data_IF_132509558621
#
_entry.id   IF_132509558621
#
_cell.length_a   1.000
_cell.length_b   1.000
_cell.length_c   1.000
_cell.angle_alpha   90.00
_cell.angle_beta   90.00
_cell.angle_gamma   90.00
#
_symmetry.space_group_name_H-M   'P 1'
#
loop_
_entity.id
_entity.type
_entity.pdbx_description
1 polymer ?
#
# COMPACT_ATOMS: atom_id res chain seq x y z
N UNK A 1 -8.39 -6.16 28.10
CA UNK A 1 -7.75 -5.06 27.64
C UNK A 1 -7.59 -3.20 27.89
N UNK A 2 -7.22 -2.54 27.37
CA UNK A 2 -7.16 -1.17 27.53
C UNK A 2 -7.71 -0.89 25.79
N UNK A 3 -7.97 0.64 26.31
CA UNK A 3 -8.22 1.47 24.71
C UNK A 3 -7.40 2.44 24.60
N UNK A 4 -6.57 2.14 23.64
CA UNK A 4 -5.33 3.59 23.28
C UNK A 4 -6.39 4.20 21.84
N UNK A 5 -6.06 5.23 22.11
CA UNK A 5 -7.05 6.63 21.48
C UNK A 5 -5.79 7.43 20.33
N UNK A 6 -6.32 7.01 19.19
CA UNK A 6 -5.52 8.07 18.00
C UNK A 6 -6.21 8.55 17.63
N UNK A 7 -6.18 9.92 17.16
CA UNK A 7 -6.44 11.07 16.11
C UNK A 7 -5.05 11.74 15.62
N UNK A 8 -5.25 11.86 14.17
CA UNK A 8 -4.33 11.94 13.61
C UNK A 8 -4.24 13.81 13.35
N UNK A 9 -5.63 14.65 13.77
CA UNK A 9 -5.61 15.90 13.56
C UNK A 9 -5.96 16.41 14.98
N UNK A 10 -5.96 15.37 15.79
CA UNK A 10 -6.10 16.15 17.36
C UNK A 10 -5.70 15.37 18.18
N UNK A 11 -4.77 14.53 18.12
CA UNK A 11 -3.46 13.75 19.08
C UNK A 11 -2.24 14.54 18.74
N UNK A 12 -1.53 14.08 19.83
CA UNK A 12 0.03 14.26 19.77
C UNK A 12 0.83 12.63 20.26
N UNK A 13 1.66 12.59 19.85
CA UNK A 13 2.60 11.30 20.42
C UNK A 13 3.35 11.08 22.05
N UNK A 14 2.97 12.63 22.28
CA UNK A 14 3.62 13.00 23.87
C UNK A 14 2.34 12.52 24.74
N UNK A 15 1.18 12.52 23.95
CA UNK A 15 -0.05 12.17 24.62
C UNK A 15 0.34 10.67 25.38
N UNK A 16 -1.18 10.35 26.49
CA UNK A 16 -0.83 9.36 27.63
C UNK A 16 -1.97 8.00 26.35
N UNK A 17 -2.05 8.25 25.26
CA UNK A 17 -3.78 7.42 24.74
C UNK A 17 -4.77 7.37 24.87
N UNK A 18 -5.09 8.20 26.10
CA UNK A 18 -6.35 8.32 26.49
C UNK A 18 -7.23 8.72 25.96
N UNK A 19 -9.00 9.06 26.09
CA UNK A 19 -9.54 9.34 25.18
C UNK A 19 -9.29 11.16 25.06
N UNK A 20 -8.80 11.71 26.55
CA UNK A 20 -8.53 13.50 26.65
C UNK A 20 -7.16 13.94 25.45
N UNK A 21 -6.38 12.65 26.19
CA UNK A 21 -5.00 13.24 25.33
C UNK A 21 -4.58 11.80 24.08
N UNK A 22 -5.00 11.82 23.10
CA UNK A 22 -4.96 10.76 22.11
C UNK A 22 -3.66 10.88 21.85
N UNK A 23 -3.46 9.71 21.09
CA UNK A 23 -1.66 10.00 20.37
C UNK A 23 -1.94 10.51 18.92
N UNK A 24 -1.06 10.95 18.12
CA UNK A 24 -1.42 11.05 16.61
C UNK A 24 -0.96 10.25 15.58
N UNK A 25 -0.34 9.29 15.78
CA UNK A 25 -0.08 7.86 14.80
C UNK A 25 -0.38 6.65 15.20
N UNK A 26 -0.62 5.97 14.38
CA UNK A 26 -0.86 4.61 14.66
C UNK A 26 0.29 3.92 14.94
N UNK A 27 1.73 4.05 14.93
CA UNK A 27 3.01 3.38 15.20
C UNK A 27 2.96 3.89 16.60
N UNK A 28 2.61 5.02 16.90
CA UNK A 28 2.93 5.12 18.63
C UNK A 28 1.52 4.86 19.21
N UNK A 29 0.75 4.15 18.97
CA UNK A 29 0.17 3.47 19.38
C UNK A 29 0.17 1.92 19.16
N UNK A 30 0.78 1.32 18.52
CA UNK A 30 1.53 0.31 18.41
C UNK A 30 2.62 0.11 19.17
N UNK A 31 3.25 1.01 19.37
CA UNK A 31 4.12 1.05 20.43
C UNK A 31 3.42 1.06 22.05
N UNK A 32 2.63 1.63 22.10
CA UNK A 32 2.07 1.86 23.43
C UNK A 32 1.14 0.66 23.56
N UNK A 33 0.89 -0.14 22.92
CA UNK A 33 -0.50 -1.22 23.27
C UNK A 33 -0.04 -2.69 23.74
N UNK A 34 -0.36 -3.11 24.39
CA UNK A 34 -0.12 -4.77 25.05
C UNK A 34 -1.22 -5.77 24.09
N UNK A 35 -0.89 -7.06 24.13
CA UNK A 35 -1.71 -8.02 24.02
C UNK A 35 -3.11 -8.08 24.06
N UNK A 36 -3.73 -7.72 23.50
CA UNK A 36 -5.46 -7.59 23.80
C UNK A 36 -6.18 -6.44 24.12
N UNK A 37 -5.24 -5.19 23.77
CA UNK A 37 -5.60 -4.00 23.57
C UNK A 37 -6.21 -3.52 22.16
N UNK A 38 -7.06 -2.54 22.17
CA UNK A 38 -7.72 -2.10 21.51
C UNK A 38 -7.16 -0.45 21.02
N UNK A 39 -6.60 -0.40 19.64
CA UNK A 39 -6.61 1.04 19.38
C UNK A 39 -7.42 1.42 18.60
N UNK A 40 -8.35 2.42 19.07
CA UNK A 40 -9.28 3.19 18.46
C UNK A 40 -8.86 4.63 17.65
N UNK A 41 -8.92 4.43 16.26
CA UNK A 41 -9.15 5.43 15.71
C UNK A 41 -9.99 6.57 15.33
N UNK A 42 -9.76 7.97 15.60
CA UNK A 42 -10.47 9.23 15.22
C UNK A 42 -10.45 9.31 13.91
N UNK A 43 -11.66 9.90 12.90
CA UNK A 43 -11.79 10.25 11.89
C UNK A 43 -10.32 11.07 11.24
N UNK A 44 -9.70 10.76 10.27
CA UNK A 44 -8.46 11.95 10.17
C UNK A 44 -8.03 10.65 8.58
N UNK A 45 -6.35 11.42 8.78
CA UNK A 45 -6.00 10.99 7.70
C UNK A 45 -4.30 10.25 8.30
N UNK A 46 -4.31 9.18 8.03
CA UNK A 46 -2.72 9.09 9.17
C UNK A 46 -2.09 8.40 7.61
N UNK A 47 -1.34 9.56 7.57
CA UNK A 47 -0.24 9.35 6.73
C UNK A 47 1.19 8.71 7.36
N UNK A 48 1.83 6.98 7.57
CA UNK A 48 2.02 6.07 8.09
C UNK A 48 2.44 4.89 6.93
N UNK A 49 3.55 4.30 7.37
CA UNK A 49 3.77 3.28 6.53
C UNK A 49 4.83 2.20 6.91
N UNK A 50 4.63 0.87 6.58
CA UNK A 50 5.49 -0.45 6.79
C UNK A 50 4.90 0.12 8.50
N UNK A 51 4.08 -0.52 8.61
CA UNK A 51 3.64 -0.36 10.76
C UNK A 51 3.99 -1.71 10.90
N UNK A 52 4.79 -2.42 11.74
CA UNK A 52 4.21 -3.79 12.26
C UNK A 52 3.53 -3.91 13.22
N UNK A 53 2.97 -5.00 13.04
CA UNK A 53 2.04 -5.32 14.60
C UNK A 53 2.38 -6.67 15.07
N UNK A 54 3.21 -6.49 15.87
CA UNK A 54 3.75 -7.56 16.79
C UNK A 54 3.08 -7.79 17.69
N UNK A 55 1.71 -7.26 18.35
CA UNK A 55 0.93 -7.84 19.43
C UNK A 55 -0.21 -7.99 18.82
N UNK A 56 -1.32 -9.24 19.56
CA UNK A 56 -2.65 -9.30 19.38
C UNK A 56 -3.29 -8.19 19.79
N UNK A 57 -3.36 -7.28 18.95
CA UNK A 57 -4.36 -6.22 19.14
C UNK A 57 -5.68 -5.91 17.86
N UNK A 58 -6.51 -4.87 18.50
CA UNK A 58 -7.67 -4.36 17.83
C UNK A 58 -7.20 -2.95 17.15
N UNK A 59 -7.49 -3.20 15.77
CA UNK A 59 -7.13 -1.26 15.32
C UNK A 59 -8.30 -1.21 14.36
N UNK A 60 -8.77 -0.44 15.51
CA UNK A 60 -10.59 -0.15 14.76
C UNK A 60 -10.59 0.97 14.59
N UNK A 61 -12.10 1.93 13.72
CA UNK A 61 -12.36 3.32 14.13
C UNK A 61 -13.34 3.26 15.15
N UNK A 62 -13.10 4.35 15.30
CA UNK A 62 -14.08 4.80 16.67
C UNK A 62 -15.91 5.13 16.18
N UNK A 63 -16.32 4.62 17.05
CA UNK A 63 -17.90 5.27 16.74
C UNK A 63 -18.40 6.34 15.53
N UNK A 64 -18.82 5.64 14.44
CA UNK A 64 -18.84 6.81 12.85
C UNK A 64 -17.96 7.66 12.32
N UNK A 65 -16.90 7.22 12.83
CA UNK A 65 -15.61 7.46 11.81
C UNK A 65 -15.54 6.02 10.73
N UNK A 66 -14.50 7.30 9.84
CA UNK A 66 -13.83 6.91 8.86
C UNK A 66 -12.40 6.86 8.66
N UNK A 67 -11.59 6.62 9.72
CA UNK A 67 -10.14 7.32 9.24
C UNK A 67 -9.56 6.13 8.56
N UNK A 68 -8.60 7.26 7.54
CA UNK A 68 -7.94 6.90 6.41
C UNK A 68 -6.47 6.19 6.32
N UNK A 69 -5.65 5.36 6.31
CA UNK A 69 -4.74 5.11 6.47
C UNK A 69 -4.08 5.36 5.36
N UNK A 70 -2.96 6.02 5.33
CA UNK A 70 -2.60 6.09 3.37
C UNK A 70 -0.93 6.21 3.21
N UNK A 71 -0.71 5.71 2.26
CA UNK A 71 0.43 5.95 1.98
C UNK A 71 1.55 6.82 1.17
N UNK A 72 0.34 7.78 0.93
CA UNK A 72 0.53 9.21 0.40
C UNK A 72 0.76 10.22 1.26
N UNK A 73 2.30 11.36 0.61
CA UNK A 73 2.37 12.28 1.14
C UNK A 73 2.12 13.22 0.66
N UNK A 74 2.02 14.78 1.26
CA UNK A 74 1.51 15.64 0.86
C UNK A 74 3.22 16.86 0.57
N UNK A 75 3.85 16.94 -0.31
CA UNK A 75 5.01 17.25 -0.49
C UNK A 75 5.13 19.02 -0.05
N UNK A 76 5.88 19.22 0.84
CA UNK A 76 5.86 20.48 1.52
C UNK A 76 6.07 21.50 0.52
N UNK A 77 6.87 21.21 -0.21
CA UNK A 77 7.60 22.50 -1.62
C UNK A 77 7.39 21.69 -2.82
N UNK A 78 6.82 22.88 -4.10
CA UNK A 78 6.92 21.97 -5.39
C UNK A 78 7.84 23.34 -6.18
N UNK A 79 8.90 22.80 -7.04
CA UNK A 79 9.39 24.01 -7.78
C UNK A 79 8.52 23.76 -9.33
N UNK A 80 8.64 25.55 -9.80
CA UNK A 80 7.76 25.63 -11.17
C UNK A 80 8.95 25.87 -11.50
N UNK A 81 8.93 25.16 -13.02
CA UNK A 81 9.89 24.66 -14.09
C UNK A 81 9.95 25.86 -15.10
N UNK A 82 8.46 26.81 -15.21
CA UNK A 82 8.78 27.43 -16.08
C UNK A 82 7.46 27.45 -17.26
N UNK A 83 7.46 26.15 -17.89
CA UNK A 83 6.83 25.80 -18.80
C UNK A 83 5.20 24.65 -18.33
N UNK A 84 4.89 25.06 -17.08
CA UNK A 84 3.35 24.75 -17.20
C UNK A 84 3.75 23.24 -16.40
N UNK A 85 5.16 22.77 -15.81
CA UNK A 85 5.80 21.79 -15.10
C UNK A 85 6.07 21.92 -13.79
N UNK A 86 6.08 21.03 -12.67
CA UNK A 86 5.93 21.22 -11.51
C UNK A 86 6.45 19.85 -11.09
N UNK A 87 8.06 20.22 -10.56
CA UNK A 87 8.73 19.25 -9.66
C UNK A 87 8.80 19.45 -8.05
N UNK A 88 8.38 18.28 -7.45
CA UNK A 88 8.81 17.81 -5.60
C UNK A 88 10.64 18.16 -5.82
N UNK A 89 10.87 18.31 -4.61
CA UNK A 89 12.34 18.38 -4.11
C UNK A 89 12.82 16.86 -4.31
N UNK A 90 14.37 16.94 -4.37
CA UNK A 90 15.13 15.43 -4.97
C UNK A 90 15.34 14.58 -3.75
N UNK A 91 14.08 14.42 -3.08
CA UNK A 91 14.27 13.30 -1.81
C UNK A 91 13.37 12.29 -1.45
N UNK A 92 12.28 12.49 -3.09
CA UNK A 92 11.69 10.94 -2.78
C UNK A 92 11.52 9.94 -3.90
N UNK A 93 10.98 8.71 -2.91
CA UNK A 93 11.28 7.60 -3.26
C UNK A 93 11.15 7.39 -4.73
N UNK A 94 12.19 6.24 -5.36
CA UNK A 94 11.50 5.46 -6.54
C UNK A 94 11.22 4.23 -6.39
N UNK A 95 10.31 3.75 -6.59
CA UNK A 95 9.85 1.97 -6.31
C UNK A 95 10.86 1.10 -6.80
N UNK A 96 10.86 -0.31 -6.59
CA UNK A 96 11.51 -1.53 -7.60
C UNK A 96 10.53 -1.72 -8.75
N UNK A 97 10.83 -1.24 -9.78
CA UNK A 97 10.14 -1.60 -10.97
C UNK A 97 10.30 -3.22 -11.78
N UNK A 98 11.66 -3.94 -10.96
CA UNK A 98 11.41 -5.37 -11.20
C UNK A 98 10.97 -6.17 -10.19
N UNK A 99 9.92 -5.76 -9.22
CA UNK A 99 9.66 -6.68 -8.20
C UNK A 99 8.46 -7.34 -8.48
N UNK A 100 7.83 -6.85 -9.83
CA UNK A 100 6.57 -7.12 -10.55
C UNK A 100 7.15 -8.68 -11.41
N UNK A 101 6.29 -9.70 -11.27
CA UNK A 101 6.50 -10.62 -11.77
C UNK A 101 6.05 -10.81 -12.99
N UNK A 102 4.91 -10.14 -13.30
CA UNK A 102 3.98 -10.23 -14.25
C UNK A 102 4.26 -9.29 -15.22
N UNK A 103 5.15 -7.94 -15.01
CA UNK A 103 5.78 -7.49 -16.06
C UNK A 103 7.12 -7.41 -16.59
N UNK A 104 7.35 -8.10 -18.04
CA UNK A 104 8.68 -7.68 -18.27
C UNK A 104 9.26 -6.65 -18.46
N UNK A 105 10.13 -6.71 -17.68
CA UNK A 105 10.91 -5.34 -17.88
C UNK A 105 12.17 -4.71 -19.24
N UNK A 106 12.46 -6.01 -20.04
CA UNK A 106 12.99 -5.95 -21.03
C UNK A 106 11.84 -5.49 -22.23
N UNK A 107 10.54 -5.32 -21.90
CA UNK A 107 9.94 -4.21 -22.80
C UNK A 107 9.38 -3.02 -21.72
N UNK A 108 10.17 -2.37 -21.05
CA UNK A 108 9.75 -1.23 -19.92
C UNK A 108 8.36 -0.55 -19.55
N UNK A 109 7.75 -1.93 -19.90
CA UNK A 109 6.19 -2.00 -19.79
C UNK A 109 5.81 -0.46 -18.36
N UNK A 110 5.03 -0.07 -18.61
CA UNK A 110 4.87 1.28 -17.60
C UNK A 110 4.17 -0.02 -16.23
N UNK A 111 3.15 -1.23 -16.89
CA UNK A 111 2.61 -1.54 -15.45
C UNK A 111 3.53 -2.14 -14.18
N UNK A 112 5.43 -2.16 -14.60
CA UNK A 112 6.19 -2.36 -13.93
C UNK A 112 6.63 -1.10 -12.60
N UNK A 113 6.27 -0.14 -13.15
CA UNK A 113 6.04 1.02 -12.20
C UNK A 113 5.23 1.27 -11.12
N UNK A 114 5.65 0.88 -10.10
CA UNK A 114 4.21 1.36 -8.78
C UNK A 114 4.39 2.54 -8.76
N UNK A 115 5.07 3.59 -8.89
CA UNK A 115 4.90 4.79 -8.05
C UNK A 115 3.30 5.49 -8.38
N UNK A 116 2.76 6.41 -8.06
CA UNK A 116 1.72 6.55 -7.76
C UNK A 116 1.63 8.34 -7.69
N UNK A 117 0.80 9.22 -8.13
CA UNK A 117 0.43 10.63 -8.07
C UNK A 117 -1.27 11.20 -8.25
N UNK A 118 -1.54 11.40 -7.38
CA UNK A 118 -3.08 11.84 -6.95
C UNK A 118 -3.27 13.09 -7.07
N UNK A 119 -4.19 13.69 -7.93
CA UNK A 119 -4.42 15.36 -7.67
C UNK A 119 -6.05 15.14 -7.53
N UNK A 120 -6.51 15.90 -6.61
CA UNK A 120 -7.93 16.23 -6.28
C UNK A 120 -8.29 14.90 -6.14
N UNK A 121 -7.53 13.97 -5.51
CA UNK A 121 -8.03 12.67 -5.07
C UNK A 121 -7.87 11.35 -6.15
N UNK A 122 -7.91 12.04 -7.26
CA UNK A 122 -7.81 11.04 -8.97
C UNK A 122 -6.34 11.03 -9.03
N UNK A 123 -5.99 9.62 -9.28
CA UNK A 123 -5.07 9.04 -9.68
C UNK A 123 -4.47 9.57 -11.06
N UNK A 124 -3.37 10.26 -11.45
CA UNK A 124 -2.40 10.37 -12.73
C UNK A 124 -1.56 9.31 -13.23
N UNK A 125 -1.88 9.25 -14.68
CA UNK A 125 -1.04 7.81 -15.48
C UNK A 125 0.28 8.62 -15.62
N UNK A 126 1.42 7.45 -14.79
CA UNK A 126 2.75 7.73 -15.31
C UNK A 126 3.04 7.73 -16.67
N UNK A 127 4.07 8.59 -17.19
CA UNK A 127 4.89 8.49 -18.26
C UNK A 127 6.54 8.26 -17.62
N UNK A 128 7.10 7.98 -19.12
CA UNK A 128 8.75 7.97 -18.97
C UNK A 128 8.96 8.93 -19.04
N UNK A 129 9.08 10.37 -19.90
CA UNK A 129 9.97 11.08 -20.18
C UNK A 129 9.16 12.19 -19.25
N UNK A 130 9.83 13.50 -19.38
CA UNK A 130 9.52 14.75 -18.98
C UNK A 130 8.76 15.25 -19.66
N UNK A 131 8.54 15.18 -21.40
CA UNK A 131 8.11 15.63 -22.27
C UNK A 131 6.63 15.16 -22.18
N UNK A 132 6.35 14.03 -21.59
CA UNK A 132 5.21 13.47 -21.64
C UNK A 132 3.92 13.99 -20.54
N UNK A 133 4.69 15.01 -19.51
CA UNK A 133 3.67 15.11 -18.77
C UNK A 133 2.98 16.20 -19.57
N UNK A 134 1.42 15.98 -18.66
CA UNK A 134 0.56 16.99 -18.95
C UNK A 134 -0.28 16.86 -17.30
N UNK A 135 -1.50 17.76 -17.88
CA UNK A 135 -2.42 17.39 -16.80
C UNK A 135 -2.46 16.62 -15.67
N UNK A 136 -3.03 15.38 -16.31
CA UNK A 136 -3.02 14.41 -16.17
C UNK A 136 -2.22 12.73 -16.04
N UNK A 137 -0.87 13.39 -16.15
CA UNK A 137 0.35 12.66 -15.99
C UNK A 137 1.36 13.22 -15.42
N UNK A 138 2.13 11.79 -15.31
CA UNK A 138 2.98 12.26 -14.05
C UNK A 138 4.44 11.75 -14.60
N UNK A 139 5.41 12.15 -13.74
CA UNK A 139 7.43 11.72 -13.90
C UNK A 139 8.05 11.09 -13.09
N UNK A 140 8.54 10.57 -13.21
CA UNK A 140 9.85 10.35 -12.07
C UNK A 140 10.85 10.33 -13.05
N UNK A 141 11.27 11.28 -11.96
CA UNK A 141 12.92 11.87 -12.94
C UNK A 141 13.99 11.60 -11.64
N UNK A 142 14.55 10.93 -12.63
CA UNK A 142 15.32 9.86 -11.54
C UNK A 142 16.92 9.76 -12.36
N UNK A 143 18.15 11.04 -11.72
CA UNK A 143 19.18 11.43 -12.02
C UNK A 143 20.20 10.23 -12.09
N UNK A 144 19.95 9.78 -11.31
CA UNK A 144 20.59 8.09 -11.17
C UNK A 144 20.17 7.19 -11.24
N UNK A 145 19.68 6.07 -12.31
CA UNK A 145 19.28 5.14 -12.05
C UNK A 145 19.94 4.07 -12.04
N UNK A 146 19.50 3.15 -11.04
CA UNK A 146 20.40 1.85 -10.48
C UNK A 146 19.99 0.45 -10.98
N UNK A 147 20.90 -0.37 -11.22
CA UNK A 147 20.57 -1.46 -12.12
C UNK A 147 20.73 -2.47 -11.06
N UNK A 148 19.65 -3.44 -11.56
CA UNK A 148 19.86 -4.79 -10.32
C UNK A 148 19.92 -6.06 -11.01
N UNK A 149 20.04 -7.05 -10.80
CA UNK A 149 19.19 -8.50 -11.59
C UNK A 149 18.33 -8.49 -11.21
N UNK A 150 16.95 -8.90 -12.17
CA UNK A 150 15.91 -9.60 -11.73
C UNK A 150 15.84 -10.95 -11.32
N UNK A 151 15.34 -11.45 -10.16
CA UNK A 151 15.83 -12.71 -9.90
C UNK A 151 14.63 -13.97 -10.29
N UNK A 152 13.50 -13.62 -11.24
CA UNK A 152 12.40 -13.92 -11.61
C UNK A 152 12.84 -14.42 -12.73
N UNK A 153 13.72 -14.17 -13.58
CA UNK A 153 14.13 -14.41 -14.49
C UNK A 153 15.63 -14.83 -15.27
N UNK A 154 16.32 -13.95 -13.87
CA UNK A 154 17.82 -14.38 -14.22
C UNK A 154 18.56 -12.98 -15.05
N UNK A 155 17.85 -11.90 -15.56
CA UNK A 155 18.28 -11.26 -16.73
C UNK A 155 19.07 -10.07 -15.55
N UNK A 156 19.76 -9.42 -15.89
CA UNK A 156 20.96 -8.18 -15.21
C UNK A 156 20.84 -6.90 -16.40
N UNK A 157 20.78 -5.80 -15.53
CA UNK A 157 20.86 -4.26 -16.11
C UNK A 157 19.62 -3.87 -16.14
N UNK A 158 18.40 -3.93 -14.75
CA UNK A 158 17.44 -3.63 -15.29
C UNK A 158 17.62 -2.41 -14.15
N UNK A 159 17.46 -1.17 -15.01
CA UNK A 159 16.94 0.12 -13.99
C UNK A 159 16.28 -0.08 -13.01
N UNK A 160 16.09 0.75 -12.19
CA UNK A 160 15.30 1.49 -10.77
C UNK A 160 15.03 0.28 -9.78
N UNK A 161 16.56 -0.34 -9.26
CA UNK A 161 16.11 -0.67 -7.65
C UNK A 161 15.65 0.75 -6.48
N UNK A 162 14.65 0.35 -5.59
CA UNK A 162 14.57 1.39 -4.50
C UNK A 162 15.44 1.87 -4.37
N UNK A 163 15.01 3.72 -4.47
CA UNK A 163 16.13 4.20 -3.34
C UNK A 163 15.29 5.54 -3.57
N UNK A 164 16.01 6.49 -2.73
CA UNK A 164 15.75 8.42 -2.97
C UNK A 164 16.57 8.61 -3.91
N UNK A 165 16.58 10.24 -3.63
CA UNK A 165 16.87 11.33 -4.86
C UNK A 165 15.85 11.55 -5.71
N UNK A 166 15.02 10.97 -6.03
CA UNK A 166 13.72 11.21 -7.35
C UNK A 166 13.52 12.44 -7.04
N UNK A 167 12.66 13.37 -7.96
CA UNK A 167 11.84 13.91 -8.24
C UNK A 167 10.41 13.81 -8.91
N UNK A 168 9.18 13.56 -8.76
CA UNK A 168 8.05 13.51 -8.95
C UNK A 168 7.25 15.29 -9.80
N UNK A 169 7.40 14.74 -11.25
CA UNK A 169 7.07 15.85 -12.14
C UNK A 169 5.58 15.96 -12.19
N UNK A 170 4.71 16.70 -11.89
CA UNK A 170 3.45 17.35 -12.75
C UNK A 170 3.38 18.29 -13.40
N UNK A 171 1.67 18.30 -14.37
CA UNK A 171 1.70 19.15 -15.10
C UNK A 171 0.57 20.09 -14.43
N UNK A 172 0.09 20.18 -13.36
CA UNK A 172 -0.76 20.94 -12.75
C UNK A 172 -0.20 22.09 -11.66
N UNK A 173 -1.10 23.20 -11.76
CA UNK A 173 0.10 24.31 -10.30
C UNK A 173 -0.69 23.61 -9.26
N UNK A 174 0.59 22.98 -8.36
CA UNK A 174 0.28 22.22 -6.82
C UNK A 174 -0.44 23.11 -6.07
N UNK A 175 -0.28 24.24 -6.27
CA UNK A 175 -0.97 25.48 -5.33
C UNK A 175 -2.67 25.83 -5.70
N UNK A 176 -3.00 25.36 -6.70
CA UNK A 176 -4.47 25.00 -7.38
C UNK A 176 -5.06 24.05 -6.73
N UNK A 177 -4.44 22.72 -6.37
CA UNK A 177 -4.96 21.58 -6.29
C UNK A 177 -4.24 21.14 -5.02
N UNK A 178 -4.76 19.84 -4.41
CA UNK A 178 -4.29 18.90 -3.31
C UNK A 178 -3.58 17.98 -4.44
N UNK A 179 -2.36 17.86 -4.30
CA UNK A 179 -1.46 16.83 -4.38
C UNK A 179 -1.05 16.00 -3.65
N UNK A 180 -0.85 14.73 -3.63
CA UNK A 180 -0.27 13.32 -3.18
C UNK A 180 0.54 12.84 -3.70
N UNK A 181 1.38 12.50 -3.08
CA UNK A 181 2.67 11.50 -3.44
C UNK A 181 2.60 10.48 -3.40
N UNK A 182 2.45 8.99 -3.76
CA UNK A 182 2.78 7.82 -2.65
C UNK A 182 4.46 7.87 -2.55
N UNK A 183 4.67 7.62 -0.98
CA UNK A 183 6.07 7.20 -0.77
C UNK A 183 6.55 6.76 0.16
N UNK A 184 4.97 5.58 0.40
CA UNK A 184 5.62 4.08 1.21
C UNK A 184 4.76 2.83 0.60
N UNK A 185 5.31 1.47 0.60
CA UNK A 185 5.37 -0.07 -0.58
C UNK A 185 3.77 -0.72 0.46
N UNK A 186 4.03 -0.45 1.96
CA UNK A 186 3.52 -1.13 2.55
C UNK A 186 2.63 -0.34 3.86
N UNK A 187 1.81 -0.70 4.22
CA UNK A 187 0.84 0.05 5.32
C UNK A 187 0.85 -1.05 6.78
N UNK A 188 0.62 -2.10 6.34
CA UNK A 188 0.90 -3.02 7.77
C UNK A 188 1.31 -4.52 7.58
N UNK A 189 1.86 -4.81 8.26
CA UNK A 189 1.93 -6.00 8.57
C UNK A 189 1.96 -7.18 9.90
N UNK A 190 0.93 -7.71 9.83
CA UNK A 190 1.01 -8.81 10.92
C UNK A 190 1.84 -9.55 11.14
N UNK A 191 2.43 -9.65 12.40
CA UNK A 191 3.50 -10.88 12.75
C UNK A 191 3.09 -11.71 14.15
N UNK A 192 1.85 -11.69 14.18
CA UNK A 192 1.55 -12.26 15.65
C UNK A 192 0.33 -12.62 15.36
N UNK A 193 -0.29 -13.31 15.95
CA UNK A 193 -1.59 -14.01 16.23
C UNK A 193 -2.42 -12.79 16.33
N UNK A 194 -3.99 -13.45 16.25
CA UNK A 194 -4.90 -12.28 17.05
C UNK A 194 -5.07 -11.15 16.72
N UNK A 195 -4.52 -10.86 15.37
CA UNK A 195 -4.80 -9.57 15.31
C UNK A 195 -5.86 -9.34 14.37
N UNK A 196 -6.86 -7.79 14.82
CA UNK A 196 -8.01 -7.37 13.84
C UNK A 196 -7.99 -5.98 13.45
N UNK A 197 -8.22 -5.51 12.50
CA UNK A 197 -8.70 -4.47 11.70
C UNK A 197 -9.75 -4.06 11.26
N UNK A 198 -10.47 -3.23 11.78
CA UNK A 198 -11.57 -2.92 11.36
C UNK A 198 -12.16 -1.45 11.48
N UNK A 199 -12.87 -1.14 10.23
CA UNK A 199 -13.74 0.15 10.18
C UNK A 199 -12.87 0.58 9.18
N UNK A 200 -11.43 0.57 8.67
CA UNK A 200 -10.48 1.69 8.14
C UNK A 200 -10.75 1.44 6.89
N UNK A 201 -10.28 2.74 6.14
CA UNK A 201 -9.83 2.93 4.72
C UNK A 201 -8.31 2.78 4.56
N UNK A 202 -7.68 1.96 3.61
CA UNK A 202 -6.36 1.37 3.56
C UNK A 202 -6.19 1.81 1.88
N UNK A 203 -5.82 2.84 1.65
CA UNK A 203 -5.19 3.22 0.32
C UNK A 203 -3.94 4.05 -0.20
N UNK A 204 -3.45 4.09 -1.39
CA UNK A 204 -2.30 4.55 -1.76
C UNK A 204 -1.28 3.97 -1.18
N UNK A 205 -0.39 3.19 -1.79
CA UNK A 205 0.40 2.41 -1.21
C UNK A 205 1.06 1.69 -2.88
N UNK A 206 2.10 2.11 -2.62
CA UNK A 206 2.96 1.73 -4.08
C UNK A 206 3.52 0.28 -3.88
N UNK A 207 2.64 -0.66 -3.50
CA UNK A 207 2.90 -2.08 -3.06
C UNK A 207 3.50 -2.86 -4.50
N UNK A 208 4.35 -3.72 -4.15
CA UNK A 208 5.24 -4.65 -5.63
C UNK A 208 4.71 -5.94 -5.12
N UNK A 209 5.17 -7.08 -5.80
CA UNK A 209 4.87 -8.07 -5.67
C UNK A 209 5.64 -9.07 -5.01
N UNK A 210 6.80 -9.20 -4.97
CA UNK A 210 7.76 -9.50 -4.48
C UNK A 210 9.07 -8.58 -3.75
N UNK A 211 9.56 -9.28 -3.01
CA UNK A 211 10.38 -8.71 -2.44
C UNK A 211 10.74 -8.06 -1.58
N UNK A 212 11.83 -8.54 -0.56
CA UNK A 212 12.55 -7.42 0.59
C UNK A 212 13.62 -6.43 0.31
N UNK A 213 13.63 -5.16 0.22
CA UNK A 213 14.98 -4.43 -0.21
C UNK A 213 15.25 -4.04 0.90
N UNK A 214 16.22 -4.32 2.02
CA UNK A 214 15.96 -4.12 2.89
C UNK A 214 17.39 -2.34 1.95
N UNK A 215 16.87 -1.32 3.18
CA UNK A 215 17.99 -0.10 2.26
C UNK A 215 17.96 0.92 3.36
N UNK A 216 18.85 1.58 3.89
CA UNK A 216 19.28 2.43 5.43
C UNK A 216 18.74 3.47 5.40
N UNK A 217 18.19 4.26 4.12
CA UNK A 217 17.30 5.33 4.11
C UNK A 217 15.95 5.28 3.98
N UNK A 218 15.70 4.62 3.74
CA UNK A 218 14.10 4.28 3.11
C UNK A 218 13.32 3.17 4.07
N UNK A 219 13.84 2.04 4.21
CA UNK A 219 13.66 1.05 5.19
C UNK A 219 13.46 0.30 3.94
N UNK A 220 12.62 -1.24 4.73
CA UNK A 220 12.68 -2.19 3.81
C UNK A 220 11.34 -1.72 2.80
N UNK A 221 11.69 -2.23 1.49
CA UNK A 221 10.45 -2.44 0.54
C UNK A 221 10.10 -3.59 0.32
N UNK A 222 8.94 -4.13 0.91
CA UNK A 222 8.43 -5.09 1.40
C UNK A 222 7.38 -5.62 0.34
N UNK A 223 7.93 -6.58 -0.48
CA UNK A 223 6.75 -7.52 -1.05
C UNK A 223 5.34 -7.73 -0.79
N UNK A 224 4.62 -8.19 -1.61
CA UNK A 224 3.01 -8.98 -1.06
C UNK A 224 1.83 -8.17 -1.44
N UNK A 225 2.31 -7.08 -1.32
CA UNK A 225 0.87 -5.93 -0.91
C UNK A 225 0.88 -5.16 -0.02
N UNK A 226 -0.87 -4.55 0.46
CA UNK A 226 -0.55 -3.15 1.61
C UNK A 226 -0.68 -3.63 2.68
N UNK A 227 -1.32 -4.80 3.00
CA UNK A 227 -1.41 -5.39 3.93
C UNK A 227 -0.92 -7.15 3.70
N UNK A 228 0.15 -7.72 4.21
CA UNK A 228 0.64 -8.93 4.46
C UNK A 228 -0.29 -9.29 6.07
N UNK A 229 -1.03 -10.35 6.18
CA UNK A 229 -1.54 -10.86 7.30
C UNK A 229 -1.05 -12.52 7.43
N UNK A 230 -0.65 -12.32 8.18
CA UNK A 230 0.15 -13.85 8.68
C UNK A 230 0.24 -14.34 9.98
N UNK A 231 0.45 -15.74 10.28
CA UNK A 231 -0.04 -16.44 11.97
C UNK A 231 -1.54 -16.54 11.56
N UNK A 232 -1.80 -16.98 13.08
CA UNK A 232 -3.43 -17.14 13.69
C UNK A 232 -4.07 -16.70 13.53
N UNK A 233 -5.50 -16.34 12.98
CA UNK A 233 -6.62 -15.91 13.25
C UNK A 233 -6.98 -14.16 12.72
N UNK A 234 -6.13 -14.03 11.82
CA UNK A 234 -6.47 -12.46 11.11
C UNK A 234 -7.39 -12.12 11.46
N UNK A 235 -8.33 -11.01 12.05
CA UNK A 235 -9.30 -10.65 11.40
C UNK A 235 -9.30 -8.99 10.89
N UNK A 236 -10.08 -9.27 9.26
CA UNK A 236 -10.23 -8.31 8.76
C UNK A 236 -11.57 -7.68 8.04
N UNK A 237 -12.35 -7.08 8.61
CA UNK A 237 -13.50 -6.32 8.37
C UNK A 237 -13.91 -4.62 8.50
N UNK A 238 -14.92 -5.25 7.52
CA UNK A 238 -15.91 -3.28 7.22
C UNK A 238 -14.84 -2.72 6.47
N UNK A 239 -14.03 -3.10 5.94
CA UNK A 239 -12.78 -1.73 5.31
C UNK A 239 -12.62 -2.02 4.02
N UNK A 240 -12.09 -0.74 3.58
CA UNK A 240 -12.07 -0.64 2.22
C UNK A 240 -10.45 -0.66 1.91
N UNK A 241 -9.93 -1.27 0.60
CA UNK A 241 -8.87 -1.51 0.26
C UNK A 241 -8.68 -0.98 -1.16
N UNK A 242 -7.66 0.07 -1.25
CA UNK A 242 -7.87 0.44 -2.48
C UNK A 242 -6.60 1.00 -3.19
N UNK A 243 -6.07 1.49 -4.54
CA UNK A 243 -4.74 1.88 -4.74
C UNK A 243 -3.69 0.93 -4.61
N UNK A 244 -3.94 -0.22 -4.58
CA UNK A 244 -2.35 -1.01 -4.39
C UNK A 244 -1.16 -1.01 -5.24
N UNK A 245 -1.58 -0.17 -6.38
CA UNK A 245 -0.41 0.19 -7.13
C UNK A 245 -0.29 -1.29 -8.31
N UNK A 246 0.97 -1.94 -8.17
CA UNK A 246 1.32 -3.30 -8.77
C UNK A 246 1.30 -4.58 -8.12
N UNK A 247 0.50 -4.38 -6.96
CA UNK A 247 0.47 -5.95 -6.36
C UNK A 247 -0.63 -5.62 -5.75
N UNK A 248 -1.30 -6.59 -5.00
CA UNK A 248 -2.27 -6.97 -4.52
C UNK A 248 -2.28 -5.52 -2.70
N UNK A 249 -3.96 -5.65 -2.91
CA UNK A 249 -4.58 -5.05 -1.37
C UNK A 249 -4.15 -5.74 -0.05
N UNK A 250 -4.31 -6.87 -0.34
CA UNK A 250 -4.55 -8.10 1.07
C UNK A 250 -3.73 -9.12 0.52
N UNK A 251 -2.63 -9.52 1.26
CA UNK A 251 -2.16 -10.69 1.18
C UNK A 251 -2.03 -11.69 2.34
N UNK A 252 -2.77 -12.82 2.47
CA UNK A 252 -3.07 -13.70 4.00
C UNK A 252 -2.17 -15.06 3.00
N UNK A 253 -0.92 -14.55 4.11
CA UNK A 253 -0.27 -16.11 4.11
C UNK A 253 0.59 -16.38 4.81
N UNK A 254 0.67 -18.04 5.38
CA UNK A 254 0.96 -18.49 6.44
C UNK A 254 0.36 -18.61 7.54
N UNK A 255 -0.79 -18.29 7.32
CA UNK A 255 -1.89 -18.10 8.17
C UNK A 255 -2.98 -19.23 8.49
N UNK A 256 -3.38 -19.72 9.78
CA UNK A 256 -5.02 -20.18 9.90
C UNK A 256 -5.73 -19.42 10.61
N UNK A 257 -7.06 -20.07 10.27
CA UNK A 257 -8.32 -19.69 10.61
C UNK A 257 -8.74 -17.94 10.20
N UNK A 258 -8.13 -17.42 9.15
CA UNK A 258 -8.42 -15.89 9.02
C UNK A 258 -9.45 -15.78 8.97
N UNK A 259 -10.26 -14.65 9.22
CA UNK A 259 -11.46 -14.39 8.70
C UNK A 259 -11.51 -12.69 8.24
N UNK A 260 -12.30 -12.71 7.32
CA UNK A 260 -11.92 -11.78 5.92
C UNK A 260 -13.75 -11.49 5.43
N UNK A 261 -14.15 -10.56 6.19
CA UNK A 261 -15.76 -10.05 6.02
C UNK A 261 -15.90 -8.86 5.65
N UNK A 262 -17.22 -8.08 5.08
CA UNK A 262 -17.77 -7.18 4.63
C UNK A 262 -16.38 -5.94 3.77
N UNK A 263 -15.87 -6.23 3.51
CA UNK A 263 -15.11 -5.11 2.79
C UNK A 263 -14.97 -5.09 1.67
N UNK A 264 -14.36 -3.87 1.18
CA UNK A 264 -14.47 -3.32 -0.17
C UNK A 264 -12.94 -3.61 -0.65
N UNK A 265 -12.66 -4.33 -1.78
CA UNK A 265 -11.36 -4.08 -2.81
C UNK A 265 -11.63 -3.57 -3.87
N UNK A 266 -11.12 -1.83 -4.22
CA UNK A 266 -11.27 -1.47 -5.19
C UNK A 266 -10.02 -0.39 -6.17
N UNK A 267 -10.04 -0.83 -7.23
CA UNK A 267 -9.42 0.30 -7.91
C UNK A 267 -7.70 -0.43 -7.93
N UNK A 268 -7.91 -1.55 -7.52
CA UNK A 268 -6.22 -1.96 -6.92
C UNK A 268 -5.59 -2.15 -8.19
N UNK A 269 -3.75 -2.26 -8.07
CA UNK A 269 -3.73 -2.69 -9.31
C UNK A 269 -3.63 -3.99 -10.35
N UNK A 270 -3.11 -4.91 -9.27
CA UNK A 270 -3.05 -6.62 -9.89
C UNK A 270 -3.85 -7.20 -8.90
N UNK A 271 -4.01 -8.34 -8.26
CA UNK A 271 -4.99 -8.90 -7.62
C UNK A 271 -5.46 -8.49 -6.40
N UNK A 272 -6.30 -8.30 -6.19
CA UNK A 272 -6.77 -7.28 -4.83
C UNK A 272 -6.80 -8.45 -3.37
N UNK A 273 -6.81 -9.64 -3.88
CA UNK A 273 -6.77 -10.31 -2.35
C UNK A 273 -5.86 -11.87 -3.19
N UNK A 274 -5.41 -12.28 -2.03
CA UNK A 274 -4.68 -13.69 -1.82
C UNK A 274 -4.26 -14.58 -0.60
N UNK A 275 -4.67 -15.72 -1.21
CA UNK A 275 -4.08 -17.02 0.03
C UNK A 275 -3.28 -17.58 -0.41
N UNK A 276 -2.63 -17.59 0.42
CA UNK A 276 -0.97 -18.59 -0.11
C UNK A 276 -0.65 -18.94 1.64
N UNK A 277 0.01 -20.52 1.00
CA UNK A 277 -0.05 -21.36 2.19
C UNK A 277 -0.61 -21.30 3.52
N UNK A 278 -1.87 -21.25 3.87
CA UNK A 278 -3.04 -20.79 4.56
C UNK A 278 -4.03 -21.84 4.73
N UNK A 279 -4.74 -22.26 5.89
CA UNK A 279 -5.90 -23.07 6.18
C UNK A 279 -6.98 -22.56 6.99
N UNK A 280 -8.59 -22.76 7.00
CA UNK A 280 -9.13 -22.76 7.32
C UNK A 280 -10.01 -21.12 7.28
N UNK A 281 -9.31 -20.50 6.69
CA UNK A 281 -10.08 -18.89 6.06
C UNK A 281 -11.08 -18.95 5.89
N UNK A 282 -12.28 -18.34 6.06
CA UNK A 282 -13.36 -17.77 5.84
C UNK A 282 -13.67 -16.17 5.02
N UNK A 283 -13.74 -16.18 4.00
CA UNK A 283 -13.77 -14.82 3.45
C UNK A 283 -14.88 -14.24 2.72
N UNK A 284 -16.15 -14.19 3.40
CA UNK A 284 -17.35 -13.29 3.37
C UNK A 284 -18.16 -12.18 3.21
N UNK A 285 -18.80 -12.49 2.34
CA UNK A 285 -19.82 -10.61 1.92
C UNK A 285 -18.57 -9.15 2.13
N UNK A 286 -17.67 -10.20 0.92
CA UNK A 286 -16.68 -8.81 0.17
C UNK A 286 -17.08 -8.87 -1.10
N UNK A 287 -16.89 -7.22 -1.33
CA UNK A 287 -17.04 -6.67 -2.24
C UNK A 287 -15.48 -6.57 -3.38
N UNK A 288 -15.43 -7.30 -4.40
CA UNK A 288 -14.73 -6.86 -5.38
C UNK A 288 -15.30 -5.59 -6.74
N UNK A 289 -14.06 -4.64 -7.37
CA UNK A 289 -14.86 -4.15 -8.18
C UNK A 289 -13.90 -3.14 -8.78
N UNK A 290 -13.58 -3.15 -10.30
CA UNK A 290 -12.50 -2.60 -10.84
C UNK A 290 -11.01 -2.85 -10.72
N UNK A 291 -10.72 -3.98 -10.27
CA UNK A 291 -9.08 -4.48 -10.23
C UNK A 291 -8.55 -4.85 -11.31
N UNK A 292 -6.94 -5.11 -10.80
CA UNK A 292 -6.30 -5.48 -11.98
C UNK A 292 -6.18 -4.24 -12.65
N UNK A 293 -5.82 -2.66 -12.23
CA UNK A 293 -5.55 -1.49 -13.02
C UNK A 293 -4.68 -1.23 -14.09
N UNK A 294 -3.36 -2.30 -13.67
CA UNK A 294 -1.94 -1.74 -13.81
C UNK A 294 -1.81 -2.00 -15.15
N UNK A 295 -2.63 -3.09 -16.01
CA UNK A 295 -2.45 -2.99 -17.44
C UNK A 295 -1.57 -4.27 -17.52
N UNK A 296 -1.49 -5.25 -17.08
CA UNK A 296 -0.50 -6.50 -17.43
C UNK A 296 -1.14 -7.11 -18.03
N UNK A 297 -0.14 -8.12 -18.76
CA UNK A 297 -0.90 -8.82 -19.99
C UNK A 297 -0.52 -9.80 -19.79
N UNK A 298 -2.09 -11.13 -20.07
CA UNK A 298 -1.85 -12.34 -19.53
C UNK A 298 -1.09 -13.12 -20.35
N UNK A 299 -0.06 -13.21 -21.76
CA UNK A 299 0.95 -13.38 -22.23
C UNK A 299 1.91 -13.45 -21.33
N UNK A 300 2.31 -12.64 -20.37
CA UNK A 300 3.57 -12.36 -19.59
C UNK A 300 3.50 -12.40 -18.32
N UNK A 301 2.63 -13.35 -17.77
CA UNK A 301 1.87 -13.93 -16.76
C UNK A 301 2.43 -15.55 -16.02
N UNK A 302 2.47 -16.53 -17.00
CA UNK A 302 2.69 -17.88 -16.42
C UNK A 302 2.48 -18.30 -15.48
N UNK A 303 2.98 -19.32 -14.62
CA UNK A 303 2.36 -19.78 -13.02
C UNK A 303 2.20 -18.46 -12.17
N UNK A 304 2.94 -17.64 -11.84
CA UNK A 304 2.71 -16.27 -10.85
C UNK A 304 2.32 -15.56 -11.31
N UNK A 305 1.23 -15.73 -12.38
CA UNK A 305 0.13 -14.57 -12.73
C UNK A 305 -0.67 -14.12 -11.67
N UNK A 306 -1.21 -12.86 -11.49
CA UNK A 306 -1.57 -12.14 -10.43
C UNK A 306 -3.37 -11.21 -11.08
N UNK A 307 -3.29 -11.42 -12.31
CA UNK A 307 -4.52 -10.73 -12.84
C UNK A 307 -5.74 -11.14 -12.69
N UNK A 308 -6.12 -11.37 -11.39
CA UNK A 308 -7.17 -12.09 -10.83
C UNK A 308 -7.90 -10.97 -9.60
N UNK A 309 -9.25 -10.80 -9.48
CA UNK A 309 -9.32 -9.96 -8.01
C UNK A 309 -8.61 -11.24 -6.92
N UNK A 310 -8.63 -12.22 -7.09
CA UNK A 310 -8.89 -13.05 -5.96
C UNK A 310 -7.73 -14.26 -6.31
N UNK A 311 -6.81 -14.74 -6.30
CA UNK A 311 -5.77 -15.93 -5.91
C UNK A 311 -5.97 -17.01 -4.82
N UNK A 312 -5.87 -18.08 -5.28
CA UNK A 312 -5.64 -18.96 -3.71
C UNK A 312 -4.78 -20.14 -4.55
N UNK A 313 -3.48 -20.32 -3.49
CA UNK A 313 -2.81 -20.95 -3.84
C UNK A 313 -2.12 -21.71 -2.31
N UNK A 314 -2.06 -22.85 -2.72
CA UNK A 314 -1.21 -24.39 -1.66
C UNK A 314 -1.92 -23.78 -0.30
N UNK A 315 -3.07 -23.83 -0.09
CA UNK A 315 -4.19 -23.64 0.67
C UNK A 315 -4.91 -24.41 0.92
N UNK A 316 -5.68 -25.01 1.79
CA UNK A 316 -6.80 -25.94 2.16
C UNK A 316 -7.95 -25.25 2.99
N UNK A 317 -9.09 -25.82 3.06
CA UNK A 317 -10.31 -25.86 3.92
C UNK A 317 -10.56 -23.92 4.02
N UNK A 318 -10.49 -23.70 2.29
CA UNK A 318 -10.97 -22.08 2.61
C UNK A 318 -12.61 -21.68 2.28
N UNK A 319 -12.83 -21.08 2.91
CA UNK A 319 -14.46 -20.78 2.45
C UNK A 319 -14.62 -19.34 1.85
N UNK A 320 -15.33 -19.51 0.57
CA UNK A 320 -15.79 -18.00 -0.11
C UNK A 320 -17.10 -18.20 0.04
N UNK A 321 -17.76 -17.11 0.81
CA UNK A 321 -19.08 -17.05 0.24
C UNK A 321 -19.40 -15.26 0.19
N UNK A 322 -20.45 -15.42 -0.37
CA UNK A 322 -21.26 -14.05 -0.78
C UNK A 322 -20.34 -13.13 -1.50
N UNK A 323 -19.14 -13.59 -2.20
CA UNK A 323 -18.96 -12.72 -2.90
C UNK A 323 -19.28 -11.94 -4.35
N UNK A 324 -19.17 -10.71 -4.54
CA UNK A 324 -19.97 -9.90 -5.14
C UNK A 324 -18.49 -9.23 -6.21
#
# INVERSE_FOLDING_TARGET
GSTIHGSAGGGSDAGDGSAAKPLQTIGAALKKAGGGDTIELANGTYREGELAVDKGVTIKAAEGAKPVLTGAEVPASWNAGGDGKWSTGKDMVRFCTVCTINADPTKEGIAAHPEQVFVDGKPLTQVLSRDEVTESTFYVDDPDPVTLNNPHNNQAGYKAKPHRGTSYVIGVDPNQHQVEVVQHSRALSFNTDNITLSGLTVEKYSAVQRWDYPDPEIGTISGGGMIVAAHGAPRIENSTFRYSSTAGALQVIDSTNAAISNNLFENNGSNAFGINDSSGAKVENNLWRNNNTSGFITKDCGAYCTLADTKITHSKNIRFANKT
#
